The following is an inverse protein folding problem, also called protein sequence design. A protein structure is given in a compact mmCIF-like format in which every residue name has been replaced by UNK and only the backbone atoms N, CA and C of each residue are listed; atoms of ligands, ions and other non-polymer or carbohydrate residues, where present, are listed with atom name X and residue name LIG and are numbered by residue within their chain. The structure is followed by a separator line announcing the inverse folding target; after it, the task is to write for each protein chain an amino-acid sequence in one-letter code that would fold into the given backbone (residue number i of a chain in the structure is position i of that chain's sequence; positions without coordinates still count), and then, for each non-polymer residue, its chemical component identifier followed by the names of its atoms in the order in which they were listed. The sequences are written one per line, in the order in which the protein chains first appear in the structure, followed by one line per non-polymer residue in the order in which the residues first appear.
data_IF_783212099378
#
_entry.id   IF_783212099378
#
_cell.length_a   1.000
_cell.length_b   1.000
_cell.length_c   1.000
_cell.angle_alpha   90.00
_cell.angle_beta   90.00
_cell.angle_gamma   90.00
#
_symmetry.space_group_name_H-M   'P 1'
#
loop_
_entity.id
_entity.type
_entity.pdbx_description
1 polymer ?
#
# COMPACT_ATOMS: atom_id res chain seq x y z
N UNK A 1 -1.30 -2.85 -7.89
CA UNK A 1 -1.95 -4.10 -6.44
C UNK A 1 -1.50 -5.43 -6.58
N UNK A 2 -1.03 -5.79 -7.56
CA UNK A 2 -0.63 -7.37 -8.29
C UNK A 2 0.59 -7.46 -8.02
N UNK A 3 1.62 -6.67 -7.92
CA UNK A 3 2.81 -6.21 -7.46
C UNK A 3 3.04 -6.22 -6.12
N UNK A 4 2.28 -5.65 -5.44
CA UNK A 4 2.35 -5.81 -3.49
C UNK A 4 2.02 -7.29 -2.57
N UNK A 5 0.94 -7.56 -3.16
CA UNK A 5 0.33 -8.95 -2.96
C UNK A 5 1.60 -9.84 -3.33
N UNK A 6 1.89 -10.07 -4.39
CA UNK A 6 2.78 -10.87 -4.67
C UNK A 6 4.19 -11.31 -3.60
N UNK A 7 4.88 -9.92 -3.93
CA UNK A 7 5.40 -9.39 -3.08
C UNK A 7 5.73 -10.33 -1.58
N UNK A 8 4.31 -9.96 -0.65
CA UNK A 8 3.70 -10.21 0.46
C UNK A 8 3.91 -11.98 0.59
N UNK A 9 3.04 -12.44 -0.53
CA UNK A 9 3.12 -14.11 -0.68
C UNK A 9 4.34 -14.38 -0.90
N UNK A 10 5.62 -13.84 -1.58
CA UNK A 10 6.89 -14.28 -1.58
C UNK A 10 7.45 -13.88 -0.82
N UNK A 11 7.28 -13.41 0.63
CA UNK A 11 7.84 -13.13 1.54
C UNK A 11 9.09 -11.84 1.08
N UNK A 12 9.01 -11.19 0.03
CA UNK A 12 10.59 -10.28 -0.24
C UNK A 12 10.21 -9.01 -0.12
N UNK A 13 10.70 -8.98 1.23
CA UNK A 13 10.86 -7.64 1.92
C UNK A 13 11.51 -6.65 1.05
N UNK A 14 12.64 -7.13 0.23
CA UNK A 14 13.33 -5.85 -0.31
C UNK A 14 13.10 -4.84 -1.43
N UNK A 15 11.77 -6.27 -2.13
CA UNK A 15 11.21 -5.99 -3.18
C UNK A 15 9.71 -4.94 -2.89
N UNK A 16 9.33 -5.86 -1.96
CA UNK A 16 8.05 -5.03 -0.97
C UNK A 16 8.39 -3.11 -0.52
N UNK A 17 9.24 -2.89 0.08
CA UNK A 17 10.15 -2.00 0.60
C UNK A 17 10.36 -0.84 -0.93
N UNK A 18 10.68 -1.47 -1.72
CA UNK A 18 10.78 -0.42 -2.99
C UNK A 18 9.63 -0.53 -3.82
N UNK A 19 8.38 -1.24 -3.61
CA UNK A 19 7.22 -0.73 -4.21
C UNK A 19 6.85 0.10 -3.18
N UNK A 20 6.70 0.13 -2.01
CA UNK A 20 6.45 0.80 -0.28
C UNK A 20 7.00 1.96 -1.23
N UNK A 21 8.12 2.23 -0.99
CA UNK A 21 8.87 3.55 -1.19
C UNK A 21 8.19 4.85 -2.90
N UNK A 22 7.88 3.83 -3.88
CA UNK A 22 7.14 4.57 -4.86
C UNK A 22 5.78 4.52 -4.75
N UNK A 23 5.14 4.18 -3.71
CA UNK A 23 3.96 4.48 -2.94
C UNK A 23 3.65 5.85 -2.64
N UNK A 24 4.80 5.28 -1.27
CA UNK A 24 4.22 6.74 -0.65
C UNK A 24 4.03 8.13 -0.69
N UNK A 25 4.77 8.85 -1.65
CA UNK A 25 4.14 10.04 -1.90
C UNK A 25 2.40 10.16 -2.26
N UNK A 26 2.02 9.33 -2.89
CA UNK A 26 0.59 9.03 -3.42
C UNK A 26 0.20 8.42 -2.25
N UNK A 27 0.55 7.60 -1.00
CA UNK A 27 -0.66 7.04 -0.13
C UNK A 27 -0.40 8.67 0.85
N UNK A 28 0.54 9.08 1.06
CA UNK A 28 0.88 10.61 1.89
C UNK A 28 -0.59 11.47 1.08
N UNK A 29 -0.48 11.82 -0.09
CA UNK A 29 -1.67 12.73 -0.16
C UNK A 29 -2.99 12.67 -0.61
N UNK A 30 -3.67 10.95 -0.06
CA UNK A 30 -4.42 10.78 -0.06
C UNK A 30 -5.02 10.56 1.87
N UNK A 31 -4.07 11.21 2.37
CA UNK A 31 -4.48 11.24 3.85
C UNK A 31 -5.46 10.09 4.34
N UNK A 32 -4.65 8.66 4.05
CA UNK A 32 -4.99 7.37 4.31
C UNK A 32 -4.93 6.93 5.64
N UNK A 33 -5.90 7.57 6.61
CA UNK A 33 -5.59 7.44 8.12
C UNK A 33 -4.86 5.82 8.86
N UNK A 34 -3.90 5.50 8.91
CA UNK A 34 -3.11 4.72 9.78
C UNK A 34 -2.20 3.84 8.35
N UNK A 35 -1.97 4.28 7.12
CA UNK A 35 -1.16 3.93 6.54
C UNK A 35 0.10 4.21 6.29
N UNK A 36 0.46 5.74 6.49
CA UNK A 36 1.77 6.90 7.58
C UNK A 36 2.71 5.36 8.31
N UNK A 37 1.61 5.17 8.99
CA UNK A 37 2.28 4.14 10.32
C UNK A 37 2.57 2.72 9.86
N UNK A 38 1.79 2.17 8.80
CA UNK A 38 2.26 0.75 7.99
C UNK A 38 3.23 0.74 7.58
N UNK A 39 3.35 1.88 6.33
CA UNK A 39 4.22 2.29 5.48
C UNK A 39 5.86 2.27 6.54
N UNK A 40 5.69 3.33 7.39
CA UNK A 40 6.71 3.62 8.51
C UNK A 40 7.17 2.25 8.88
N UNK A 41 6.46 1.56 9.40
CA UNK A 41 6.89 0.08 9.95
C UNK A 41 7.47 -1.12 8.93
N UNK A 42 6.91 -0.93 7.63
CA UNK A 42 7.60 -2.01 6.17
C UNK A 42 8.87 -1.18 6.37
N UNK A 43 8.93 -0.04 6.24
CA UNK A 43 10.46 0.57 6.05
C UNK A 43 12.04 0.61 6.82
N UNK A 44 11.30 1.04 7.82
CA UNK A 44 12.00 -0.37 9.14
C UNK A 44 12.44 -1.30 9.45
N UNK A 45 11.54 -2.33 8.92
CA UNK A 45 11.73 -3.68 8.86
C UNK A 45 13.19 -4.01 8.38
N UNK A 46 13.93 -4.96 9.03
CA UNK A 46 15.32 -5.82 8.51
C UNK A 46 14.77 -7.08 8.43
N UNK A 47 14.12 -7.45 8.83
CA UNK A 47 13.37 -9.06 8.35
C UNK A 47 11.66 -9.18 7.88
N UNK A 48 11.63 -9.77 7.41
CA UNK A 48 9.94 -10.66 7.24
C UNK A 48 9.49 -11.03 8.75
N UNK A 49 8.38 -10.17 9.59
CA UNK A 49 8.12 -10.49 10.57
C UNK A 49 6.04 -10.06 10.67
N UNK A 50 5.94 -11.15 11.68
CA UNK A 50 4.23 -10.87 12.07
C UNK A 50 3.84 -9.66 11.44
N UNK A 51 4.41 -8.30 11.91
CA UNK A 51 3.89 -7.11 12.40
C UNK A 51 4.31 -6.37 10.89
N UNK A 52 5.48 -6.82 9.46
CA UNK A 52 5.53 -6.64 8.58
C UNK A 52 4.55 -7.22 7.81
N UNK A 53 3.78 -8.28 7.98
CA UNK A 53 2.57 -9.02 7.30
C UNK A 53 1.68 -8.48 7.78
N UNK A 54 1.05 -8.20 8.76
CA UNK A 54 -0.06 -7.86 9.07
C UNK A 54 -0.27 -5.73 8.54
N UNK A 55 0.93 -5.38 8.97
CA UNK A 55 1.06 -4.01 7.98
C UNK A 55 0.82 -3.70 6.70
N UNK A 56 1.62 -4.94 5.75
CA UNK A 56 1.09 -4.79 4.38
C UNK A 56 -0.08 -5.25 4.03
N UNK A 57 -0.86 -6.19 5.26
CA UNK A 57 -2.19 -6.87 4.75
C UNK A 57 -3.34 -5.59 4.95
N UNK A 58 -3.12 -4.96 6.05
CA UNK A 58 -3.34 -3.18 6.21
C UNK A 58 -3.63 -2.48 4.98
N UNK A 59 -2.14 -2.29 4.38
CA UNK A 59 -2.09 -1.16 3.21
C UNK A 59 -2.74 -1.71 2.02
N UNK A 60 -2.98 -3.38 1.82
CA UNK A 60 -3.45 -4.08 0.69
C UNK A 60 -5.44 -3.75 1.06
N UNK A 61 -5.49 -4.16 1.80
CA UNK A 61 -7.13 -3.93 2.45
C UNK A 61 -7.29 -2.21 2.02
N UNK A 62 -6.96 -1.61 2.49
CA UNK A 62 -6.77 -0.41 2.51
C UNK A 62 -6.70 0.14 0.76
N UNK A 63 -5.92 -0.14 0.16
CA UNK A 63 -5.96 0.03 -1.44
C UNK A 63 -7.28 -0.70 -1.95
N UNK A 64 -7.44 -1.87 -2.01
CA UNK A 64 -8.34 -2.31 -2.26
C UNK A 64 -9.87 -1.58 -1.84
N UNK A 65 -10.08 -0.99 -0.81
CA UNK A 65 -11.04 0.17 -0.34
C UNK A 65 -11.38 1.28 -1.47
N UNK A 66 -10.10 1.66 -1.35
CA UNK A 66 -9.96 3.07 -1.67
C UNK A 66 -10.04 2.62 -3.34
N UNK A 67 -9.71 2.19 -4.07
CA UNK A 67 -9.37 1.82 -5.46
C UNK A 67 -10.98 1.77 -6.28
N UNK A 68 -11.91 1.57 -6.16
CA UNK A 68 -13.21 1.31 -6.01
C UNK A 68 -13.56 2.75 -6.38
N UNK A 69 -13.52 3.67 -5.38
CA UNK A 69 -13.88 5.13 -4.98
C UNK A 69 -13.54 5.66 -5.88
N UNK A 70 -11.94 5.82 -6.17
CA UNK A 70 -11.46 6.70 -7.21
C UNK A 70 -11.72 6.29 -8.50
N UNK A 71 -12.22 4.93 -8.67
CA UNK A 71 -12.63 4.66 -10.52
C UNK A 71 -13.84 5.60 -10.66
N UNK A 72 -14.73 5.35 -9.75
CA UNK A 72 -16.00 5.92 -9.45
C UNK A 72 -16.05 7.71 -9.75
N UNK A 73 -14.99 8.09 -8.82
CA UNK A 73 -14.28 9.78 -9.06
C UNK A 73 -14.04 9.75 -10.61
N UNK A 74 -13.00 8.93 -10.94
CA UNK A 74 -12.62 9.05 -12.26
C UNK A 74 -13.72 8.99 -13.26
N UNK A 75 -14.49 8.34 -13.59
CA UNK A 75 -16.00 8.38 -14.03
C UNK A 75 -16.72 9.34 -13.98
N UNK A 76 -17.43 9.87 -12.81
CA UNK A 76 -18.01 10.63 -12.34
C UNK A 76 -17.43 12.60 -13.16
N UNK A 77 -15.98 12.25 -12.87
CA UNK A 77 -15.09 13.88 -12.77
C UNK A 77 -14.27 14.01 -14.16
N UNK A 78 -14.30 12.86 -15.20
CA UNK A 78 -13.52 12.60 -16.25
C UNK A 78 -13.88 13.19 -17.44
N UNK A 79 -15.63 13.08 -17.28
CA UNK A 79 -16.06 13.60 -18.38
C UNK A 79 -16.04 15.08 -19.09
N UNK A 80 -15.34 15.91 -18.38
CA UNK A 80 -15.72 17.77 -18.46
C UNK A 80 -14.08 17.86 -19.84
#
# INVERSE_FOLDING_TARGET
MIDLERQMNARNLIELQKIIHKLKPSVLSLEVKGAKEDLASIDAATSWNEQVQESVERLLHTFNTIKPLMQQDLETYGDE
#
